data_IF_982274238858
#
_entry.id   IF_982274238858
#
_cell.length_a   1.000
_cell.length_b   1.000
_cell.length_c   1.000
_cell.angle_alpha   90.00
_cell.angle_beta   90.00
_cell.angle_gamma   90.00
#
_symmetry.space_group_name_H-M   'P 1'
#
loop_
_entity.id
_entity.type
_entity.pdbx_description
1 polymer ?
#
# COMPACT_ATOMS: atom_id res chain seq x y z
N UNK A 1 -5.53 1.94 -13.55
CA UNK A 1 -5.29 2.63 -11.80
C UNK A 1 -6.36 3.04 -11.34
N UNK A 2 -6.88 2.40 -10.19
CA UNK A 2 -8.38 2.70 -9.51
C UNK A 2 -7.32 4.18 -8.75
N UNK A 3 -7.35 5.09 -9.29
CA UNK A 3 -7.11 6.78 -8.63
C UNK A 3 -7.13 6.41 -7.12
N UNK A 4 -8.39 5.98 -6.35
CA UNK A 4 -8.17 5.79 -5.11
C UNK A 4 -7.49 5.49 -4.67
N UNK A 5 -7.08 3.94 -5.48
CA UNK A 5 -6.25 3.38 -4.33
C UNK A 5 -4.66 3.87 -4.45
N UNK A 6 -4.73 4.47 -5.88
CA UNK A 6 -2.91 5.41 -5.80
C UNK A 6 -2.94 6.05 -4.40
N UNK A 7 -4.04 7.03 -4.00
CA UNK A 7 -4.06 8.18 -3.41
C UNK A 7 -4.15 7.82 -2.05
N UNK A 8 -4.58 6.48 -1.32
CA UNK A 8 -4.45 5.69 -0.15
C UNK A 8 -3.02 5.26 -0.16
N UNK A 9 -2.51 4.84 -1.18
CA UNK A 9 -1.04 3.75 -1.28
C UNK A 9 0.35 5.03 -1.16
N UNK A 10 0.31 5.80 -2.03
CA UNK A 10 0.99 7.28 -1.88
C UNK A 10 0.36 8.05 -1.39
N UNK A 11 -0.16 8.55 -0.08
CA UNK A 11 -0.26 9.44 0.91
C UNK A 11 0.62 9.06 2.39
N UNK A 12 1.81 8.56 2.52
CA UNK A 12 2.77 8.20 3.30
C UNK A 12 3.68 9.13 3.00
N UNK A 13 3.98 8.95 1.53
CA UNK A 13 4.89 9.41 0.93
C UNK A 13 4.78 10.79 0.61
N UNK A 14 3.76 11.44 0.14
CA UNK A 14 3.52 12.70 0.14
C UNK A 14 3.54 13.53 1.48
N UNK A 15 3.23 13.08 2.34
CA UNK A 15 3.22 13.34 3.82
C UNK A 15 4.90 13.48 4.15
N UNK A 16 5.38 13.03 3.51
CA UNK A 16 7.29 12.81 3.98
C UNK A 16 7.53 11.77 5.05
N UNK A 17 6.89 10.62 5.59
CA UNK A 17 7.08 9.75 6.43
C UNK A 17 7.89 8.32 6.07
N UNK A 18 7.57 8.04 4.49
CA UNK A 18 8.56 7.32 3.98
C UNK A 18 8.92 7.59 2.49
N UNK A 19 9.73 7.35 2.08
CA UNK A 19 10.19 7.25 0.27
C UNK A 19 9.12 6.53 -0.58
N UNK A 20 9.38 5.60 -0.31
CA UNK A 20 7.82 4.68 -1.07
C UNK A 20 6.76 3.94 -0.31
N UNK A 21 5.91 3.61 -1.06
CA UNK A 21 4.70 3.25 -0.32
C UNK A 21 4.51 2.38 0.17
N UNK A 22 5.75 1.16 -0.48
CA UNK A 22 5.43 -0.31 0.30
C UNK A 22 6.04 -0.26 1.85
N UNK A 23 6.95 0.90 2.04
CA UNK A 23 7.74 1.21 3.80
C UNK A 23 6.37 0.84 4.62
N UNK A 24 5.24 1.91 3.85
CA UNK A 24 4.47 1.91 5.35
C UNK A 24 3.54 0.71 5.72
N UNK A 25 4.46 0.18 6.53
CA UNK A 25 3.60 -1.12 7.68
C UNK A 25 2.06 -0.90 7.70
N UNK A 26 1.05 -0.19 8.22
CA UNK A 26 0.34 -0.13 7.75
C UNK A 26 -0.47 0.20 6.42
N UNK A 27 -0.01 -0.43 5.36
CA UNK A 27 -0.85 -0.14 4.41
C UNK A 27 -0.90 -1.41 3.64
N UNK A 28 -1.92 -1.91 2.59
CA UNK A 28 -1.93 -2.55 1.81
C UNK A 28 -0.89 -2.64 0.52
N UNK A 29 -0.08 -1.49 0.32
CA UNK A 29 0.79 -1.54 -0.70
C UNK A 29 1.64 -2.43 -0.72
N UNK A 30 1.91 -2.88 -0.02
CA UNK A 30 3.36 -4.28 -0.21
C UNK A 30 2.47 -5.45 -0.61
N UNK A 31 1.13 -6.11 -0.12
CA UNK A 31 0.60 -6.92 -0.63
C UNK A 31 0.20 -7.12 -1.94
N UNK A 32 0.01 -5.63 -2.53
CA UNK A 32 0.13 -5.48 -4.14
C UNK A 32 1.16 -6.00 -4.85
N UNK A 33 2.49 -6.25 -4.09
CA UNK A 33 3.81 -6.60 -4.59
C UNK A 33 3.70 -7.76 -4.36
N UNK A 34 3.19 -8.77 -3.79
CA UNK A 34 3.11 -9.89 -3.19
C UNK A 34 4.52 -10.01 -1.75
N UNK A 35 4.57 -8.84 -1.16
CA UNK A 35 4.95 -8.81 0.38
C UNK A 35 4.15 -8.68 1.52
N UNK A 36 3.90 -9.46 2.27
CA UNK A 36 3.52 -9.71 3.48
C UNK A 36 3.45 -8.20 4.28
N UNK A 37 2.55 -7.82 4.98
CA UNK A 37 1.98 -7.10 5.60
C UNK A 37 1.73 -7.56 7.06
N UNK A 38 1.36 -6.78 7.85
CA UNK A 38 1.45 -6.84 9.19
C UNK A 38 0.34 -8.01 9.69
N UNK A 39 -0.80 -7.43 8.98
CA UNK A 39 -2.33 -8.29 8.88
C UNK A 39 -2.50 -8.87 7.80
N UNK A 40 -2.36 -10.40 7.86
CA UNK A 40 -2.81 -10.97 6.77
C UNK A 40 -4.21 -10.72 5.68
N UNK A 41 -3.77 -10.54 4.22
CA UNK A 41 -4.79 -10.03 3.71
C UNK A 41 -4.94 -10.98 2.13
N UNK A 42 -6.42 -11.02 1.72
CA UNK A 42 -6.28 -12.01 0.85
C UNK A 42 -7.25 -10.80 -1.09
N UNK A 43 -6.07 -10.28 -1.88
CA UNK A 43 -6.95 -9.79 -2.73
C UNK A 43 -7.81 -10.19 -3.28
N UNK A 44 -8.50 -9.61 -3.85
CA UNK A 44 -9.57 -9.62 -4.86
C UNK A 44 -9.78 -9.51 -5.93
N UNK A 45 -9.86 -10.39 -7.15
CA UNK A 45 -9.73 -9.97 -8.58
C UNK A 45 -10.45 -9.74 -9.46
N UNK A 46 -11.96 -10.11 -8.74
CA UNK A 46 -13.23 -9.97 -9.53
C UNK A 46 -13.60 -11.33 -9.32
#
# INVERSE_FOLDING_TARGET
>A
MSQKLEYIHYNPVKAGFVDKAEHWRCSSARNYLGIDGIIPVTLFDG
#
